data_IF_260394821796
#
_entry.id   IF_260394821796
#
_cell.length_a   1.000
_cell.length_b   1.000
_cell.length_c   1.000
_cell.angle_alpha   90.00
_cell.angle_beta   90.00
_cell.angle_gamma   90.00
#
_symmetry.space_group_name_H-M   'P 1'
#
loop_
_entity.id
_entity.type
_entity.pdbx_description
1 polymer ?
#
# COMPACT_ATOMS: atom_id res chain seq x y z
N UNK A 1 19.22 10.05 47.28
CA UNK A 1 18.63 10.14 45.95
C UNK A 1 19.24 9.50 44.85
N UNK A 2 18.64 7.67 45.07
CA UNK A 2 18.58 6.35 44.56
C UNK A 2 17.66 6.06 43.75
N UNK A 3 16.07 6.49 44.42
CA UNK A 3 15.04 6.08 44.14
C UNK A 3 14.64 6.36 42.72
N UNK A 4 14.56 7.27 42.30
CA UNK A 4 14.21 8.26 41.17
C UNK A 4 14.20 7.96 40.06
N UNK A 5 15.48 7.26 39.51
CA UNK A 5 16.07 6.90 38.59
C UNK A 5 15.63 5.24 38.13
N UNK A 6 15.29 4.70 39.65
CA UNK A 6 15.09 2.78 39.51
C UNK A 6 13.53 3.22 38.71
N UNK A 7 12.63 4.24 38.82
CA UNK A 7 11.24 4.07 38.38
C UNK A 7 10.93 4.76 37.19
N UNK A 8 12.24 5.20 36.91
CA UNK A 8 12.41 5.88 35.35
C UNK A 8 12.74 4.88 34.54
N UNK A 9 13.72 4.00 34.91
CA UNK A 9 13.66 2.94 34.40
C UNK A 9 13.34 1.52 34.62
N UNK A 10 12.49 1.63 35.57
CA UNK A 10 11.73 0.25 36.04
C UNK A 10 10.40 -0.01 35.42
N UNK A 11 9.83 1.17 34.11
CA UNK A 11 8.37 0.87 33.55
C UNK A 11 8.70 0.21 31.94
N UNK A 12 8.47 -1.07 31.88
CA UNK A 12 8.52 -1.63 30.80
C UNK A 12 9.91 -2.47 30.28
N UNK A 13 10.25 -3.78 30.94
CA UNK A 13 11.20 -4.34 30.28
C UNK A 13 10.26 -5.54 30.79
N UNK A 14 8.99 -5.99 30.01
CA UNK A 14 8.05 -6.57 30.18
C UNK A 14 9.07 -7.98 29.45
N UNK A 15 9.80 -9.13 29.86
CA UNK A 15 10.04 -10.21 29.33
C UNK A 15 10.02 -10.32 28.04
N UNK A 16 11.08 -10.43 27.16
CA UNK A 16 11.19 -10.39 25.62
C UNK A 16 10.65 -12.01 25.41
N UNK A 17 9.89 -11.62 25.28
CA UNK A 17 8.91 -12.42 24.62
C UNK A 17 9.56 -12.60 22.99
N UNK A 18 10.41 -13.37 22.85
CA UNK A 18 10.86 -13.54 21.67
C UNK A 18 9.64 -13.67 20.39
N UNK A 19 9.38 -12.27 20.03
CA UNK A 19 8.63 -11.81 19.28
C UNK A 19 8.72 -12.92 17.82
N UNK A 20 8.64 -14.01 18.15
CA UNK A 20 8.88 -14.76 16.36
C UNK A 20 8.33 -14.57 15.69
N UNK A 21 8.70 -13.51 14.41
CA UNK A 21 7.41 -13.35 13.33
C UNK A 21 6.75 -14.32 12.87
N UNK A 22 5.73 -14.38 13.11
CA UNK A 22 4.82 -15.30 12.26
C UNK A 22 5.38 -15.39 11.07
N UNK A 23 5.94 -17.28 10.98
CA UNK A 23 6.23 -17.34 9.29
C UNK A 23 5.17 -16.72 8.40
N UNK A 24 5.66 -16.06 7.39
CA UNK A 24 5.33 -15.51 6.27
C UNK A 24 4.23 -16.47 5.69
N UNK A 25 2.71 -16.13 5.65
CA UNK A 25 2.19 -17.14 5.36
C UNK A 25 1.73 -16.28 3.84
N UNK A 26 2.48 -16.70 2.65
CA UNK A 26 2.24 -16.66 1.15
C UNK A 26 0.67 -16.75 1.04
N UNK A 27 0.25 -17.41 1.17
CA UNK A 27 -1.19 -17.80 0.80
C UNK A 27 -2.19 -16.72 1.48
N UNK A 28 -2.06 -16.00 2.98
CA UNK A 28 -2.77 -15.05 3.67
C UNK A 28 -1.99 -14.07 2.64
N UNK A 29 -0.75 -13.75 2.65
CA UNK A 29 -0.46 -12.62 2.43
C UNK A 29 -0.57 -11.70 0.72
N UNK A 30 -0.72 -13.21 -0.53
CA UNK A 30 -0.99 -12.94 -1.65
C UNK A 30 -2.18 -11.99 -2.11
N UNK A 31 -3.12 -12.21 -1.72
CA UNK A 31 -4.36 -11.00 -1.93
C UNK A 31 -3.45 -9.82 -2.08
N UNK A 32 -3.20 -9.88 -0.98
CA UNK A 32 -2.92 -8.26 -0.50
C UNK A 32 -1.58 -7.84 -1.56
N UNK A 33 -0.49 -8.56 -1.51
CA UNK A 33 0.55 -7.92 -2.59
C UNK A 33 -0.54 -7.94 -4.32
N UNK A 34 -1.14 -8.61 -4.37
CA UNK A 34 -1.68 -8.84 -5.75
C UNK A 34 -2.80 -7.39 -6.09
N UNK A 35 -3.08 -6.92 -4.85
CA UNK A 35 -4.05 -5.57 -4.82
C UNK A 35 -2.82 -4.46 -4.84
N UNK A 36 -2.06 -4.28 -4.09
CA UNK A 36 -1.14 -3.60 -3.70
C UNK A 36 -0.20 -3.28 -5.23
N UNK A 37 0.13 -4.69 -6.08
CA UNK A 37 0.59 -4.53 -7.56
C UNK A 37 -0.27 -4.15 -8.37
N UNK A 38 -1.37 -4.08 -7.97
CA UNK A 38 -3.25 -3.57 -9.31
C UNK A 38 -2.69 -2.40 -9.09
N UNK A 39 -2.63 -1.54 -7.99
CA UNK A 39 -2.24 -0.05 -7.27
C UNK A 39 -1.11 0.72 -8.44
N UNK A 40 -0.36 -0.28 -7.98
CA UNK A 40 0.66 0.11 -8.68
C UNK A 40 1.29 0.57 -10.22
N UNK A 41 0.49 -0.59 -10.90
CA UNK A 41 0.70 -0.58 -12.17
C UNK A 41 -0.56 0.27 -12.75
N UNK A 42 -1.98 0.36 -12.18
CA UNK A 42 -2.63 1.83 -12.40
C UNK A 42 -1.68 3.01 -12.07
N UNK A 43 -1.36 3.31 -11.43
CA UNK A 43 -0.33 4.41 -10.64
C UNK A 43 0.79 4.75 -12.61
N UNK A 44 0.87 3.47 -12.66
CA UNK A 44 1.96 3.85 -13.55
C UNK A 44 1.89 3.85 -15.23
N UNK A 45 0.60 3.27 -15.66
CA UNK A 45 0.34 3.41 -16.88
C UNK A 45 -0.46 5.11 -16.70
N UNK A 46 -0.85 5.70 -15.27
CA UNK A 46 -1.38 7.05 -15.45
C UNK A 46 -0.42 8.18 -15.70
N UNK A 47 0.30 7.82 -15.02
CA UNK A 47 1.44 8.62 -14.98
C UNK A 47 2.02 9.09 -16.73
N UNK A 48 2.10 7.52 -17.29
CA UNK A 48 2.60 7.95 -18.48
C UNK A 48 2.09 8.30 -19.60
N UNK A 49 0.38 8.32 -19.23
CA UNK A 49 -0.38 8.79 -20.46
C UNK A 49 -0.51 10.31 -20.78
N UNK A 50 -0.26 11.13 -21.25
CA UNK A 50 -0.31 12.44 -21.40
C UNK A 50 -2.15 12.56 -21.06
N UNK A 51 -2.65 13.52 -20.40
CA UNK A 51 -4.41 13.65 -19.81
C UNK A 51 -4.37 14.71 -20.92
N UNK A 52 -3.97 15.53 -21.52
CA UNK A 52 -4.35 16.54 -22.12
C UNK A 52 -3.55 16.18 -23.75
N UNK A 53 -4.15 16.68 -24.87
CA UNK A 53 -3.70 16.80 -26.00
C UNK A 53 -3.16 18.24 -26.35
N UNK A 54 -2.70 18.46 -27.58
CA UNK A 54 -2.08 20.04 -27.94
C UNK A 54 -2.99 20.72 -28.30
N UNK A 55 -4.56 20.60 -27.92
CA UNK A 55 -5.69 21.80 -27.89
C UNK A 55 -5.87 21.91 -26.77
N UNK A 56 -5.64 21.14 -25.46
CA UNK A 56 -6.02 21.02 -24.31
C UNK A 56 -7.05 20.10 -24.22
N UNK A 57 -7.50 19.24 -24.92
CA UNK A 57 -8.39 18.34 -24.57
C UNK A 57 -8.05 17.15 -24.47
N UNK A 58 -8.86 16.38 -23.21
CA UNK A 58 -8.32 14.66 -22.82
C UNK A 58 -8.35 14.01 -23.90
N UNK A 59 -6.84 13.50 -23.89
CA UNK A 59 -6.62 12.34 -25.19
C UNK A 59 -7.63 11.14 -24.71
N UNK A 60 -7.35 10.13 -25.90
CA UNK A 60 -8.11 9.36 -25.81
C UNK A 60 -7.69 8.15 -25.30
N UNK A 61 -6.35 8.09 -25.01
CA UNK A 61 -5.37 7.36 -24.52
C UNK A 61 -5.85 7.03 -22.97
N UNK A 62 -6.32 8.18 -22.32
CA UNK A 62 -6.30 8.55 -20.94
C UNK A 62 -7.77 8.42 -20.29
N UNK A 63 -8.72 8.21 -21.41
CA UNK A 63 -10.08 7.99 -21.44
C UNK A 63 -10.10 6.13 -21.26
N UNK A 64 -9.21 5.77 -22.14
CA UNK A 64 -9.18 4.05 -21.89
C UNK A 64 -8.51 3.93 -20.72
N UNK A 65 -7.56 4.71 -20.19
CA UNK A 65 -6.98 4.02 -18.54
C UNK A 65 -7.84 3.96 -17.96
N UNK A 66 -8.64 5.36 -17.63
CA UNK A 66 -9.81 5.79 -16.67
C UNK A 66 -10.88 4.49 -16.59
N UNK A 67 -11.31 4.16 -18.10
CA UNK A 67 -12.28 3.22 -18.54
C UNK A 67 -11.75 1.59 -17.71
N UNK A 68 -10.68 1.04 -17.96
CA UNK A 68 -9.76 0.25 -17.73
C UNK A 68 -10.15 0.21 -16.20
N UNK A 69 -9.85 0.84 -15.61
CA UNK A 69 -9.50 1.06 -14.04
C UNK A 69 -10.31 0.87 -13.35
N UNK A 70 -11.79 1.71 -13.69
CA UNK A 70 -12.80 1.73 -13.18
C UNK A 70 -13.83 0.38 -13.21
N UNK A 71 -13.59 -0.55 -14.65
CA UNK A 71 -14.45 -1.75 -14.67
C UNK A 71 -13.71 -2.61 -13.62
N UNK A 72 -12.04 -2.33 -13.36
CA UNK A 72 -11.28 -3.15 -12.07
C UNK A 72 -11.74 -3.44 -10.80
N UNK A 73 -11.89 -1.75 -10.86
CA UNK A 73 -12.74 -1.38 -9.40
C UNK A 73 -14.34 -1.98 -8.84
N UNK A 74 -14.93 -1.69 -9.91
CA UNK A 74 -16.38 -2.62 -10.28
C UNK A 74 -16.30 -4.95 -9.84
N UNK A 75 -14.88 -5.04 -9.89
CA UNK A 75 -14.67 -6.85 -9.77
C UNK A 75 -14.14 -6.86 -8.59
N UNK A 76 -13.39 -5.86 -7.83
CA UNK A 76 -12.63 -6.31 -6.32
C UNK A 76 -13.57 -5.39 -5.32
N UNK A 77 -15.07 -5.02 -5.58
CA UNK A 77 -16.04 -4.60 -4.59
C UNK A 77 -17.02 -5.08 -4.62
#
# INVERSE_FOLDING_TARGET
>A
MKNAFNRLLGGQISEDTEHEPEAFDLSRYASEFQEVALLVKALVEIVKVPVLDEKGAITKDSYAVQEKYQSMGDVLA
#
